data_IF_990810263016
#
_entry.id   IF_990810263016
#
_cell.length_a   1.000
_cell.length_b   1.000
_cell.length_c   1.000
_cell.angle_alpha   90.00
_cell.angle_beta   90.00
_cell.angle_gamma   90.00
#
_symmetry.space_group_name_H-M   'P 1'
#
loop_
_entity.id
_entity.type
_entity.pdbx_description
1 polymer ?
#
# COMPACT_ATOMS: atom_id res chain seq x y z
N UNK A 1 -3.52 15.48 -14.64
CA UNK A 1 -2.04 15.47 -14.87
C UNK A 1 -1.31 14.61 -13.65
N UNK A 2 -0.71 13.30 -14.19
CA UNK A 2 -0.23 12.17 -13.26
C UNK A 2 1.01 12.65 -12.56
N UNK A 3 1.03 13.27 -11.37
CA UNK A 3 2.43 13.28 -10.30
C UNK A 3 2.83 12.47 -10.08
N UNK A 4 4.05 12.13 -10.64
CA UNK A 4 4.91 11.26 -10.45
C UNK A 4 5.34 11.35 -8.72
N UNK A 5 5.73 10.36 -8.23
CA UNK A 5 6.40 10.18 -6.90
C UNK A 5 7.59 9.15 -7.01
N UNK A 6 8.28 9.79 -6.51
CA UNK A 6 10.25 9.17 -6.22
C UNK A 6 10.02 8.86 -4.71
N UNK A 7 10.95 7.53 -4.54
CA UNK A 7 10.90 7.20 -3.75
C UNK A 7 12.96 7.08 -3.86
N UNK A 8 13.69 7.87 -2.54
CA UNK A 8 14.93 7.17 -2.08
C UNK A 8 15.40 6.16 -1.85
N UNK A 9 16.23 5.31 -2.11
CA UNK A 9 16.90 4.06 -0.70
C UNK A 9 16.61 4.45 0.27
N UNK A 10 16.64 5.72 1.18
CA UNK A 10 16.51 5.95 2.80
C UNK A 10 15.10 5.26 2.81
N UNK A 11 14.11 4.87 2.38
CA UNK A 11 12.82 5.22 2.56
C UNK A 11 11.87 6.46 2.90
N UNK A 12 12.83 7.39 2.55
CA UNK A 12 12.43 8.87 2.71
C UNK A 12 11.43 8.85 1.05
N UNK A 13 9.83 9.30 1.10
CA UNK A 13 8.89 9.11 0.13
C UNK A 13 9.07 10.82 -0.56
N UNK A 14 8.99 11.23 -1.48
CA UNK A 14 9.06 12.59 -1.81
C UNK A 14 8.38 12.94 -3.35
N UNK A 15 7.04 13.57 -3.57
CA UNK A 15 6.79 14.10 -4.62
C UNK A 15 8.08 14.62 -5.72
N UNK A 16 7.65 14.08 -6.64
CA UNK A 16 8.43 14.14 -7.77
C UNK A 16 8.56 15.45 -8.35
N UNK A 17 9.31 16.52 -8.14
CA UNK A 17 9.69 17.44 -9.03
C UNK A 17 10.95 17.43 -10.07
N UNK A 18 11.09 17.24 -11.11
CA UNK A 18 11.55 17.10 -12.11
C UNK A 18 12.08 16.29 -12.83
N UNK A 19 13.44 15.50 -13.14
CA UNK A 19 14.17 14.59 -14.00
C UNK A 19 13.80 13.54 -13.08
N UNK A 20 13.71 11.82 -13.20
CA UNK A 20 13.67 10.70 -12.38
C UNK A 20 15.18 10.82 -12.31
N UNK A 21 16.05 10.39 -11.10
CA UNK A 21 16.70 9.90 -10.34
C UNK A 21 17.21 8.62 -11.11
N UNK A 22 18.16 8.38 -11.69
CA UNK A 22 18.76 6.78 -12.45
C UNK A 22 18.24 5.58 -11.34
N UNK A 23 18.39 5.72 -10.15
CA UNK A 23 17.82 4.67 -8.70
C UNK A 23 16.65 5.00 -8.24
N UNK A 24 15.90 5.71 -8.39
CA UNK A 24 14.70 5.99 -7.86
C UNK A 24 13.89 4.99 -8.69
N UNK A 25 13.07 4.04 -7.42
CA UNK A 25 11.73 3.45 -7.62
C UNK A 25 10.59 4.81 -8.40
N UNK A 26 9.80 4.34 -9.26
CA UNK A 26 8.80 5.08 -9.47
C UNK A 26 7.59 4.55 -9.09
N UNK A 27 6.85 5.16 -8.29
CA UNK A 27 5.30 4.95 -7.52
C UNK A 27 4.24 5.65 -8.69
N UNK A 28 3.01 5.24 -8.68
CA UNK A 28 2.07 6.11 -9.04
C UNK A 28 1.22 6.42 -7.86
N UNK A 29 1.37 7.80 -8.00
CA UNK A 29 1.10 9.11 -6.83
C UNK A 29 -0.56 8.12 -6.70
N UNK A 30 -0.73 7.69 -5.13
CA UNK A 30 -2.28 7.02 -4.82
C UNK A 30 -2.81 8.46 -4.55
N UNK A 31 -3.66 8.91 -5.70
CA UNK A 31 -5.20 9.90 -5.31
C UNK A 31 -5.95 10.38 -3.73
N UNK A 32 -5.56 8.97 -3.04
CA UNK A 32 -5.86 8.35 -1.74
C UNK A 32 -5.23 9.70 -0.78
N UNK A 33 -5.61 10.00 0.86
CA UNK A 33 -5.28 10.81 1.40
C UNK A 33 -4.95 9.66 2.43
N UNK A 34 -3.56 9.75 3.18
CA UNK A 34 -3.10 9.32 3.88
C UNK A 34 -4.26 8.66 4.97
N UNK A 35 -5.06 9.11 5.40
CA UNK A 35 -6.67 8.65 5.92
C UNK A 35 -6.94 7.92 5.42
N UNK A 36 -7.36 7.92 4.25
CA UNK A 36 -8.00 6.67 3.49
C UNK A 36 -7.39 5.42 3.05
N UNK A 37 -6.17 5.67 2.70
CA UNK A 37 -5.06 4.55 2.77
C UNK A 37 -4.72 3.71 4.24
N UNK A 38 -5.17 4.55 5.04
CA UNK A 38 -5.02 3.94 6.94
C UNK A 38 -6.86 3.06 6.67
N UNK A 39 -7.29 3.61 6.55
CA UNK A 39 -8.98 3.19 6.68
C UNK A 39 -9.31 1.84 5.61
N UNK A 40 -8.60 2.17 4.59
CA UNK A 40 -8.37 0.42 2.99
C UNK A 40 -7.37 -0.40 4.40
N UNK A 41 -6.08 -0.53 4.51
CA UNK A 41 -5.55 -1.52 5.27
C UNK A 41 -6.21 -1.65 6.41
N UNK A 42 -6.66 -0.90 7.16
CA UNK A 42 -7.47 -1.80 8.43
C UNK A 42 -8.58 -2.62 7.89
N UNK A 43 -9.29 -2.39 7.42
CA UNK A 43 -10.46 -2.74 6.34
C UNK A 43 -9.78 -4.64 5.77
N UNK A 44 -9.08 -4.33 4.87
CA UNK A 44 -8.18 -5.39 4.24
C UNK A 44 -7.58 -6.02 5.69
N UNK A 45 -6.97 -5.88 6.65
CA UNK A 45 -6.63 -6.26 7.77
C UNK A 45 -7.55 -7.35 8.14
N UNK A 46 -8.64 -6.69 8.54
CA UNK A 46 -9.85 -6.99 9.40
C UNK A 46 -10.77 -8.45 8.44
N UNK A 47 -10.89 -8.02 7.13
CA UNK A 47 -11.03 -9.01 6.48
C UNK A 47 -10.42 -10.40 5.78
N UNK A 48 -8.88 -10.18 5.78
CA UNK A 48 -8.04 -11.23 5.64
C UNK A 48 -7.93 -12.30 7.02
N UNK A 49 -7.96 -11.32 8.42
CA UNK A 49 -8.13 -11.91 9.66
C UNK A 49 -9.33 -13.13 9.78
N UNK A 50 -10.60 -12.51 9.13
CA UNK A 50 -11.78 -13.38 9.46
C UNK A 50 -11.69 -14.41 8.16
N UNK A 51 -11.02 -14.22 7.36
CA UNK A 51 -11.25 -15.07 6.02
C UNK A 51 -10.37 -16.18 6.48
N UNK A 52 -9.08 -15.95 7.16
CA UNK A 52 -8.26 -16.95 7.95
C UNK A 52 -8.69 -17.64 8.99
N UNK A 53 -9.64 -17.19 10.02
CA UNK A 53 -10.27 -17.71 10.80
C UNK A 53 -11.34 -18.83 10.18
N UNK A 54 -12.31 -18.14 9.21
CA UNK A 54 -13.07 -19.10 8.54
C UNK A 54 -12.73 -20.44 7.59
N UNK A 55 -11.53 -20.01 7.27
CA UNK A 55 -10.64 -21.08 6.61
C UNK A 55 -10.08 -22.47 7.56
N UNK A 56 -9.40 -21.79 8.76
CA UNK A 56 -9.23 -22.61 9.57
C UNK A 56 -10.06 -23.47 10.57
N UNK A 57 -11.35 -22.82 10.80
CA UNK A 57 -12.20 -23.26 11.31
C UNK A 57 -13.03 -24.57 9.94
N UNK A 58 -12.92 -24.25 8.68
CA UNK A 58 -13.46 -25.16 7.88
C UNK A 58 -12.40 -26.47 7.43
N UNK A 59 -10.82 -26.08 8.08
CA UNK A 59 -9.98 -27.31 8.18
C UNK A 59 -10.14 -28.45 9.43
N UNK A 60 -10.44 -27.95 10.10
CA UNK A 60 -10.72 -28.07 11.65
C UNK A 60 -12.12 -29.22 12.20
N UNK A 61 -12.21 -28.57 10.94
CA UNK A 61 -14.37 -29.77 10.93
C UNK A 61 -14.45 -30.85 9.87
N UNK A 62 -13.06 -31.36 9.65
CA UNK A 62 -12.84 -32.60 8.62
C UNK A 62 -12.22 -33.49 10.00
#
# INVERSE_FOLDING_TARGET
>A
MATKVYVSLNGAVTEAVGTQPKDALLFAPSKKSMTQVILEQRKTRRSNSQFIKERLEEAFRR
#
